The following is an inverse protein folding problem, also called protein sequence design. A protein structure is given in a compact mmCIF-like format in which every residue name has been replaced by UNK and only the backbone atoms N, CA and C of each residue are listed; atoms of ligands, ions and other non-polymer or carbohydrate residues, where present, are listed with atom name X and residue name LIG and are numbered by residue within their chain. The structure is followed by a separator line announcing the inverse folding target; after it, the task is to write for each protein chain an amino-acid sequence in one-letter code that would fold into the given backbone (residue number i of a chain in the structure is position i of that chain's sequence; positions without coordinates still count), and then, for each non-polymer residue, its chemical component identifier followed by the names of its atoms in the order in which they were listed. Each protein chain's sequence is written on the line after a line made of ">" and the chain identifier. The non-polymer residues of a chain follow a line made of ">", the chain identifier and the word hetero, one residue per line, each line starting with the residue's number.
data_IF_605534891674
#
_entry.id   IF_605534891674
#
_cell.length_a   1.000
_cell.length_b   1.000
_cell.length_c   1.000
_cell.angle_alpha   90.00
_cell.angle_beta   90.00
_cell.angle_gamma   90.00
#
_symmetry.space_group_name_H-M   'P 1'
#
loop_
_entity.id
_entity.type
_entity.pdbx_description
1 polymer ?
#
# COMPACT_ATOMS: atom_id res chain seq x y z
N UNK A 1 13.64 2.75 -36.07
CA UNK A 1 14.71 3.33 -34.73
C UNK A 1 13.63 2.48 -33.83
N UNK A 2 14.73 2.00 -33.09
CA UNK A 2 13.63 1.33 -31.67
C UNK A 2 13.47 2.88 -30.92
N UNK A 3 12.10 2.91 -29.98
CA UNK A 3 11.52 3.87 -29.15
C UNK A 3 12.29 3.81 -27.77
N UNK A 4 12.87 4.90 -27.87
CA UNK A 4 13.30 5.50 -26.06
C UNK A 4 12.30 5.84 -24.92
N UNK A 5 12.08 4.69 -24.32
CA UNK A 5 11.23 5.16 -23.06
C UNK A 5 12.50 5.59 -21.60
N UNK A 6 12.22 6.58 -20.52
CA UNK A 6 12.72 7.23 -19.99
C UNK A 6 11.77 6.96 -18.40
N UNK A 7 12.56 6.16 -17.81
CA UNK A 7 11.72 6.34 -16.50
C UNK A 7 12.33 7.08 -15.53
N UNK A 8 11.60 8.04 -14.51
CA UNK A 8 11.81 8.77 -13.71
C UNK A 8 11.52 7.94 -12.32
N UNK A 9 12.75 8.07 -11.76
CA UNK A 9 12.13 6.90 -10.32
C UNK A 9 12.66 5.63 -10.67
N UNK A 10 13.56 5.07 -9.91
CA UNK A 10 14.23 3.35 -9.48
C UNK A 10 13.86 3.17 -8.50
N UNK A 11 12.39 3.11 -7.90
CA UNK A 11 11.92 2.72 -6.88
C UNK A 11 10.79 1.94 -7.25
N UNK A 12 10.05 1.03 -6.47
CA UNK A 12 9.60 -0.33 -6.32
C UNK A 12 8.71 -0.46 -8.03
N UNK A 13 7.92 0.91 -8.28
CA UNK A 13 7.10 0.87 -9.45
C UNK A 13 8.08 1.01 -11.06
N UNK A 14 8.96 1.74 -10.83
CA UNK A 14 9.67 2.67 -11.67
C UNK A 14 10.43 1.01 -12.36
N UNK A 15 11.27 0.35 -11.44
CA UNK A 15 12.07 -0.91 -12.11
C UNK A 15 10.88 -2.03 -12.55
N UNK A 16 9.75 -2.05 -11.82
CA UNK A 16 9.17 -3.52 -12.46
C UNK A 16 8.54 -3.07 -13.78
N UNK A 17 8.05 -1.47 -13.79
CA UNK A 17 7.87 -0.96 -14.94
C UNK A 17 8.84 -1.21 -16.38
N UNK A 18 10.26 -0.36 -15.87
CA UNK A 18 11.31 -1.01 -16.78
C UNK A 18 11.39 -2.30 -17.10
N UNK A 19 11.79 -3.26 -16.37
CA UNK A 19 11.33 -4.57 -16.84
C UNK A 19 10.29 -5.11 -17.64
N UNK A 20 8.90 -4.77 -17.07
CA UNK A 20 8.15 -5.31 -18.08
C UNK A 20 7.92 -4.64 -19.59
N UNK A 21 8.19 -3.33 -19.81
CA UNK A 21 8.76 -2.68 -21.11
C UNK A 21 9.86 -3.11 -22.05
N UNK A 22 10.98 -3.82 -20.94
CA UNK A 22 12.08 -4.32 -21.70
C UNK A 22 12.10 -5.79 -22.14
N UNK A 23 11.14 -6.16 -21.56
CA UNK A 23 10.38 -7.33 -22.03
C UNK A 23 9.52 -7.54 -23.23
N UNK A 24 9.47 -6.64 -23.47
CA UNK A 24 9.27 -6.42 -24.69
C UNK A 24 9.56 -5.72 -25.89
N UNK A 25 10.98 -5.82 -25.80
CA UNK A 25 12.37 -5.66 -27.11
C UNK A 25 12.33 -3.84 -26.49
N UNK A 26 11.23 -3.21 -25.72
CA UNK A 26 11.93 -1.47 -25.62
C UNK A 26 13.30 -1.09 -24.98
N UNK A 27 13.82 -0.36 -25.41
CA UNK A 27 15.06 0.49 -24.87
C UNK A 27 14.73 1.10 -23.83
N UNK A 28 14.91 0.94 -22.21
CA UNK A 28 14.72 1.84 -21.41
C UNK A 28 15.74 3.06 -20.48
N UNK A 29 16.01 3.54 -20.38
CA UNK A 29 16.56 4.90 -19.41
C UNK A 29 15.81 4.71 -18.06
N UNK A 30 16.12 4.15 -17.21
CA UNK A 30 16.18 4.61 -15.50
C UNK A 30 16.47 5.54 -15.36
N UNK A 31 16.11 6.20 -14.79
CA UNK A 31 16.81 7.84 -14.01
C UNK A 31 16.45 8.15 -12.26
N UNK A 32 17.24 8.10 -11.48
CA UNK A 32 17.22 7.89 -9.92
C UNK A 32 18.15 8.82 -9.48
N UNK A 33 17.31 9.94 -8.50
CA UNK A 33 18.27 10.77 -7.83
C UNK A 33 19.17 10.88 -7.15
N UNK A 34 18.88 9.54 -7.01
CA UNK A 34 19.82 9.38 -5.65
C UNK A 34 21.15 8.39 -5.50
N UNK A 35 21.90 8.13 -5.31
CA UNK A 35 22.93 7.03 -5.39
C UNK A 35 22.21 5.39 -5.83
N UNK A 36 23.21 4.64 -6.06
CA UNK A 36 22.66 3.44 -6.10
C UNK A 36 22.64 2.98 -5.00
N UNK A 37 21.28 2.51 -4.11
CA UNK A 37 21.43 1.75 -2.84
C UNK A 37 21.90 0.32 -2.54
N UNK A 38 22.40 -0.52 -3.52
CA UNK A 38 23.26 -1.56 -3.47
C UNK A 38 24.61 -1.30 -2.88
N UNK A 39 25.19 -0.15 -3.48
CA UNK A 39 26.80 0.20 -3.43
C UNK A 39 26.94 0.98 -2.12
N UNK A 40 25.89 1.58 -1.96
CA UNK A 40 26.24 2.80 -0.16
C UNK A 40 25.94 1.47 0.69
N UNK A 41 26.38 1.39 1.53
CA UNK A 41 26.43 0.84 2.59
C UNK A 41 24.89 0.81 3.40
N UNK A 42 23.75 0.34 3.80
CA UNK A 42 22.74 0.44 4.16
C UNK A 42 22.76 1.38 4.41
N UNK A 43 21.83 2.42 4.30
CA UNK A 43 21.22 3.65 4.63
C UNK A 43 19.89 3.13 6.18
N UNK A 44 21.34 3.21 6.85
CA UNK A 44 20.48 3.32 8.38
C UNK A 44 19.34 4.17 8.71
N UNK A 45 18.40 3.36 8.36
CA UNK A 45 16.94 3.85 8.98
C UNK A 45 15.76 4.25 7.72
N UNK A 46 14.49 3.71 7.62
CA UNK A 46 13.48 3.78 7.49
C UNK A 46 13.34 2.51 6.23
N UNK A 47 13.73 1.40 6.89
CA UNK A 47 12.60 0.30 5.83
C UNK A 47 11.46 0.20 6.61
N UNK A 48 10.74 1.20 6.36
CA UNK A 48 8.76 0.70 6.62
C UNK A 48 8.48 -0.80 5.52
N UNK A 49 8.69 -1.47 6.45
CA UNK A 49 7.57 -3.10 5.94
C UNK A 49 6.39 -2.80 4.67
N UNK A 50 6.66 -3.25 3.72
CA UNK A 50 5.29 -3.12 3.22
C UNK A 50 4.36 -4.40 3.07
N UNK A 51 3.44 -4.42 2.91
CA UNK A 51 2.53 -5.69 3.01
C UNK A 51 2.19 -5.69 1.34
N UNK A 52 2.88 -6.75 1.03
CA UNK A 52 2.60 -7.42 -0.26
C UNK A 52 1.37 -8.43 -0.15
N UNK A 53 0.40 -8.26 -1.24
CA UNK A 53 -1.30 -8.75 -1.26
C UNK A 53 -0.91 -9.07 -2.74
N UNK A 54 -2.13 -10.04 -3.53
CA UNK A 54 -2.33 -10.87 -4.26
C UNK A 54 -2.19 -9.98 -5.42
N UNK A 55 -2.55 -8.65 -5.58
CA UNK A 55 -2.03 -7.84 -6.81
C UNK A 55 -0.77 -7.37 -6.92
N UNK A 56 0.02 -7.12 -5.55
CA UNK A 56 1.60 -7.07 -5.89
C UNK A 56 2.27 -8.48 -6.59
N UNK A 57 1.70 -9.70 -5.66
CA UNK A 57 2.21 -10.68 -6.70
C UNK A 57 1.78 -11.38 -7.79
N UNK A 58 0.72 -10.40 -8.57
CA UNK A 58 0.70 -10.84 -9.45
C UNK A 58 1.23 -10.49 -10.73
N UNK A 59 1.77 -8.75 -10.40
CA UNK A 59 2.65 -7.56 -10.87
C UNK A 59 4.35 -8.43 -10.75
N UNK A 60 4.69 -9.18 -9.71
CA UNK A 60 5.98 -9.86 -9.54
C UNK A 60 6.12 -10.53 -10.17
N UNK A 61 4.74 -11.76 -10.37
CA UNK A 61 4.88 -12.81 -10.88
C UNK A 61 5.35 -12.46 -12.40
N UNK A 62 4.76 -11.45 -12.72
CA UNK A 62 4.81 -10.90 -14.39
C UNK A 62 6.51 -11.53 -14.74
N UNK A 63 7.53 -10.38 -14.03
CA UNK A 63 8.98 -10.77 -13.64
C UNK A 63 9.49 -11.54 -13.07
N UNK A 64 9.04 -13.00 -12.67
CA UNK A 64 9.80 -13.91 -12.19
C UNK A 64 10.12 -13.55 -10.32
N UNK A 65 9.91 -12.61 -10.04
CA UNK A 65 10.54 -12.31 -8.50
C UNK A 65 9.31 -12.78 -7.44
N UNK A 66 7.95 -13.32 -7.73
CA UNK A 66 7.20 -13.72 -6.70
C UNK A 66 7.14 -14.98 -5.66
N UNK A 67 8.30 -15.89 -6.39
CA UNK A 67 8.48 -16.88 -5.17
C UNK A 67 9.52 -16.36 -4.38
N UNK A 68 10.71 -15.29 -4.90
CA UNK A 68 11.94 -15.32 -4.00
C UNK A 68 10.82 -13.77 -2.95
N UNK A 69 9.91 -13.03 -3.80
CA UNK A 69 9.33 -12.32 -2.65
C UNK A 69 8.82 -12.96 -1.69
N UNK A 70 8.04 -14.34 -1.76
CA UNK A 70 7.26 -15.00 -0.90
C UNK A 70 8.16 -15.90 0.29
N UNK A 71 9.48 -16.29 -0.61
CA UNK A 71 10.76 -16.68 0.22
C UNK A 71 11.34 -15.79 1.67
N UNK A 72 11.08 -14.45 0.99
CA UNK A 72 11.59 -13.20 1.74
C UNK A 72 10.60 -12.88 2.85
N UNK A 73 9.95 -13.11 2.67
CA UNK A 73 8.07 -12.74 3.38
C UNK A 73 7.94 -13.23 4.42
N UNK A 74 7.42 -12.49 5.21
CA UNK A 74 6.44 -13.59 6.57
C UNK A 74 5.08 -13.18 6.26
N UNK A 75 4.17 -14.31 6.52
CA UNK A 75 2.89 -14.28 6.15
C UNK A 75 2.35 -13.91 7.26
N UNK A 76 1.47 -12.88 7.41
CA UNK A 76 0.23 -12.61 8.19
C UNK A 76 -1.20 -13.12 8.15
N UNK A 77 -1.32 -13.88 8.80
CA UNK A 77 -2.69 -14.48 8.98
C UNK A 77 -3.70 -13.86 9.47
N UNK A 78 -3.57 -12.92 10.05
CA UNK A 78 -4.62 -11.85 10.67
C UNK A 78 -4.22 -10.74 11.42
N UNK A 79 -4.68 -9.93 12.26
CA UNK A 79 -4.36 -9.06 13.36
C UNK A 79 -4.68 -9.44 14.67
N UNK A 80 -3.60 -9.03 15.64
CA UNK A 80 -3.86 -8.60 16.56
C UNK A 80 -3.72 -7.49 17.46
N UNK A 81 -4.65 -7.45 17.64
CA UNK A 81 -5.35 -6.09 18.59
C UNK A 81 -4.59 -6.01 20.02
N UNK A 82 -4.17 -4.81 20.53
CA UNK A 82 -3.91 -4.65 21.98
C UNK A 82 -4.22 -3.68 22.65
N UNK A 83 -5.08 -4.05 23.57
CA UNK A 83 -6.06 -3.24 24.48
C UNK A 83 -4.89 -2.53 25.42
N UNK A 84 -5.49 -1.36 25.71
CA UNK A 84 -4.78 -0.66 26.80
C UNK A 84 -4.80 -1.42 28.25
N UNK A 85 -5.21 -2.02 28.41
CA UNK A 85 -4.86 -3.15 29.83
C UNK A 85 -3.99 -4.55 29.45
N UNK A 86 -3.49 -4.49 28.18
CA UNK A 86 -2.87 -5.22 27.69
C UNK A 86 -3.49 -6.54 27.07
N UNK A 87 -4.62 -6.57 27.68
CA UNK A 87 -5.57 -8.01 26.28
C UNK A 87 -4.93 -7.72 25.14
N UNK A 88 -5.52 -9.04 24.58
CA UNK A 88 -4.89 -9.37 23.36
C UNK A 88 -6.36 -9.42 22.64
N UNK A 89 -6.43 -9.59 21.28
CA UNK A 89 -7.55 -9.96 20.54
C UNK A 89 -7.40 -10.03 19.24
N UNK A 90 -7.01 -11.64 18.67
CA UNK A 90 -6.95 -12.08 17.20
C UNK A 90 -8.11 -11.94 16.36
N UNK A 91 -7.89 -11.18 15.45
CA UNK A 91 -9.26 -11.09 14.19
C UNK A 91 -8.15 -11.66 13.02
N UNK A 92 -8.83 -13.02 12.27
CA UNK A 92 -7.72 -13.28 10.82
C UNK A 92 -8.62 -12.69 9.93
N UNK A 93 -7.76 -12.69 9.01
CA UNK A 93 -8.25 -11.96 7.50
C UNK A 93 -9.22 -12.48 6.53
N UNK A 94 -9.30 -13.69 6.76
CA UNK A 94 -10.41 -14.85 6.46
C UNK A 94 -11.29 -15.80 7.19
N UNK A 95 -11.89 -16.03 6.35
CA UNK A 95 -13.05 -16.92 7.27
C UNK A 95 -12.15 -18.62 7.71
N UNK A 96 -11.62 -19.00 7.00
CA UNK A 96 -10.92 -20.12 6.89
C UNK A 96 -9.57 -19.95 7.75
N UNK A 97 -9.10 -18.89 7.93
CA UNK A 97 -7.71 -18.06 8.25
C UNK A 97 -6.47 -18.61 7.49
N UNK A 98 -6.78 -19.14 5.89
CA UNK A 98 -5.64 -19.63 5.45
C UNK A 98 -4.94 -18.20 4.26
N UNK A 99 -5.51 -17.20 4.22
CA UNK A 99 -5.40 -15.98 3.38
C UNK A 99 -4.25 -15.18 4.17
N UNK A 100 -3.45 -14.73 3.79
CA UNK A 100 -2.03 -14.16 4.86
C UNK A 100 -1.79 -12.99 3.49
N UNK A 101 -1.31 -11.54 4.25
CA UNK A 101 -0.97 -10.26 3.57
C UNK A 101 0.93 -10.54 3.65
N UNK A 102 1.66 -10.65 2.78
CA UNK A 102 3.21 -10.84 3.19
C UNK A 102 3.80 -9.49 4.19
N UNK A 103 4.57 -9.54 5.03
CA UNK A 103 5.60 -8.52 5.39
C UNK A 103 6.58 -8.57 4.79
N UNK A 104 7.02 -7.77 4.06
CA UNK A 104 8.47 -7.29 3.50
C UNK A 104 9.39 -6.44 3.37
N UNK A 105 10.61 -6.28 3.82
CA UNK A 105 11.32 -4.85 3.59
C UNK A 105 11.77 -4.44 2.13
N UNK A 106 11.18 -2.92 2.41
CA UNK A 106 10.74 -2.36 1.25
C UNK A 106 12.11 -2.04 0.41
N UNK A 107 13.96 -1.84 1.41
CA UNK A 107 14.66 -1.75 1.21
C UNK A 107 14.56 -3.37 0.21
N UNK A 108 14.88 -4.55 0.63
CA UNK A 108 15.19 -5.64 0.52
C UNK A 108 14.31 -5.81 -1.00
N UNK A 109 12.88 -5.40 -1.43
CA UNK A 109 12.42 -5.59 -2.28
C UNK A 109 13.01 -4.79 -3.63
N UNK A 110 12.99 -3.53 -2.92
CA UNK A 110 13.50 -2.55 -4.11
C UNK A 110 14.78 -3.07 -4.78
N UNK A 111 15.82 -3.61 -3.77
CA UNK A 111 17.25 -4.69 -4.25
C UNK A 111 16.54 -5.77 -5.06
N UNK A 112 16.16 -6.13 -5.44
CA UNK A 112 16.09 -7.37 -6.14
C UNK A 112 15.02 -7.00 -7.64
N UNK A 113 14.37 -5.90 -7.17
CA UNK A 113 13.41 -5.46 -8.50
C UNK A 113 14.38 -4.32 -9.18
N UNK A 114 15.61 -3.67 -8.93
CA UNK A 114 17.02 -2.90 -9.64
C UNK A 114 17.48 -4.34 -9.54
N UNK A 115 18.22 -5.14 -9.36
CA UNK A 115 18.73 -6.54 -9.73
C UNK A 115 18.18 -7.03 -10.90
N UNK A 116 16.54 -7.28 -10.76
CA UNK A 116 15.85 -7.82 -12.31
C UNK A 116 15.78 -6.39 -13.23
N UNK A 117 15.48 -5.40 -12.89
CA UNK A 117 15.91 -4.34 -13.88
C UNK A 117 16.79 -3.93 -14.51
N UNK A 118 18.46 -4.24 -14.02
CA UNK A 118 19.80 -4.22 -14.43
C UNK A 118 19.95 -5.52 -15.52
N UNK A 119 19.26 -6.77 -14.98
CA UNK A 119 19.64 -8.15 -15.68
C UNK A 119 18.69 -7.68 -16.72
N UNK A 120 17.83 -6.84 -17.11
CA UNK A 120 16.85 -6.83 -18.64
C UNK A 120 18.02 -6.62 -19.38
N UNK A 121 17.47 -6.94 -20.76
CA UNK A 121 18.29 -6.62 -21.93
C UNK A 121 17.28 -5.32 -22.36
N UNK A 122 17.94 -4.36 -22.52
CA UNK A 122 18.04 -2.97 -23.12
C UNK A 122 17.15 -1.79 -22.17
N UNK A 123 17.39 -2.00 -20.56
CA UNK A 123 17.25 -1.51 -19.30
C UNK A 123 18.99 -0.42 -18.92
N UNK A 124 18.72 0.38 -19.00
CA UNK A 124 20.42 1.03 -17.81
C UNK A 124 19.89 1.94 -17.42
N UNK A 125 19.99 2.06 -16.09
CA UNK A 125 19.71 2.72 -14.83
C UNK A 125 21.05 3.72 -15.01
N UNK A 126 20.88 5.16 -14.36
CA UNK A 126 21.35 5.73 -14.49
C UNK A 126 21.19 6.84 -13.08
N UNK A 127 22.16 6.04 -11.78
CA UNK A 127 21.95 7.08 -10.83
C UNK A 127 22.32 8.34 -10.18
N UNK A 128 22.12 9.39 -9.31
CA UNK A 128 22.76 10.68 -8.77
C UNK A 128 21.63 11.77 -10.45
N UNK A 129 20.66 10.96 -10.82
CA UNK A 129 20.31 12.22 -11.77
C UNK A 129 19.12 12.49 -11.50
N UNK A 130 19.16 13.82 -10.98
CA UNK A 130 18.06 14.50 -10.11
C UNK A 130 17.14 15.55 -11.24
N UNK A 131 16.10 14.80 -11.76
CA UNK A 131 15.33 15.76 -12.73
C UNK A 131 14.54 16.89 -12.05
N UNK A 132 14.58 18.03 -12.81
CA UNK A 132 14.44 19.39 -12.81
C UNK A 132 13.22 20.16 -13.16
N UNK A 133 13.49 19.08 -14.23
CA UNK A 133 11.82 19.64 -15.38
C UNK A 133 11.73 18.19 -16.84
N UNK A 134 10.62 18.35 -17.21
CA UNK A 134 10.40 17.60 -18.75
C UNK A 134 9.24 18.33 -19.49
N UNK A 135 9.85 18.37 -20.69
CA UNK A 135 9.47 18.93 -21.40
C UNK A 135 8.28 17.94 -22.23
N UNK A 136 6.64 18.02 -22.06
CA UNK A 136 5.90 16.74 -22.45
C UNK A 136 5.55 16.42 -24.01
N UNK A 137 5.93 17.66 -25.07
CA UNK A 137 5.57 17.96 -26.58
C UNK A 137 6.91 17.22 -27.28
N UNK A 138 7.95 17.87 -26.45
CA UNK A 138 9.56 17.32 -27.03
C UNK A 138 9.85 15.78 -26.75
N UNK A 139 9.66 15.07 -25.17
CA UNK A 139 10.18 14.31 -24.25
C UNK A 139 11.67 14.92 -23.95
N UNK A 140 12.46 16.09 -24.07
CA UNK A 140 13.52 16.73 -23.41
C UNK A 140 13.41 16.79 -21.83
N UNK A 141 14.23 15.84 -21.27
CA UNK A 141 14.41 15.59 -19.48
C UNK A 141 15.50 16.64 -19.53
N UNK A 142 15.48 17.72 -18.48
CA UNK A 142 16.59 18.58 -17.79
C UNK A 142 16.76 18.24 -16.46
N UNK A 143 17.89 17.67 -16.16
CA UNK A 143 18.37 16.84 -14.91
C UNK A 143 19.21 18.20 -14.14
N UNK A 144 19.91 18.25 -13.04
CA UNK A 144 20.71 19.06 -12.35
C UNK A 144 22.13 18.50 -13.07
N UNK A 145 22.58 19.74 -14.07
CA UNK A 145 23.91 19.03 -15.25
C UNK A 145 23.78 18.20 -16.21
N UNK A 146 22.72 17.58 -16.63
CA UNK A 146 22.59 17.03 -17.80
C UNK A 146 21.23 16.98 -18.32
N UNK A 147 21.52 16.72 -19.58
CA UNK A 147 20.21 16.68 -20.06
C UNK A 147 19.89 15.16 -21.22
N UNK A 148 18.84 15.14 -21.50
CA UNK A 148 18.38 13.42 -21.67
C UNK A 148 17.24 13.71 -23.15
N UNK A 149 16.85 12.75 -24.26
CA UNK A 149 15.37 12.53 -24.42
C UNK A 149 15.36 11.66 -24.98
N UNK A 150 13.62 11.33 -24.87
CA UNK A 150 12.68 10.25 -25.24
C UNK A 150 11.53 10.19 -26.29
N UNK A 151 11.01 9.30 -26.38
CA UNK A 151 10.04 9.59 -27.07
C UNK A 151 8.85 9.10 -26.62
N UNK A 152 8.78 8.79 -25.19
CA UNK A 152 7.96 8.53 -23.84
C UNK A 152 8.51 8.74 -22.43
N UNK A 153 8.19 9.56 -21.84
CA UNK A 153 8.90 9.33 -19.94
C UNK A 153 7.67 8.95 -19.35
N UNK A 154 8.21 8.57 -18.33
CA UNK A 154 6.64 7.86 -17.13
C UNK A 154 7.42 7.96 -16.35
N UNK A 155 6.87 9.06 -15.29
CA UNK A 155 7.20 9.54 -14.03
C UNK A 155 6.82 8.57 -13.17
N UNK A 156 8.02 7.56 -12.38
CA UNK A 156 7.35 6.79 -11.00
C UNK A 156 8.48 7.22 -10.21
N UNK A 157 8.46 9.26 -9.93
CA UNK A 157 9.42 9.33 -8.53
C UNK A 157 8.47 9.85 -7.57
N UNK A 158 7.47 9.09 -7.32
CA UNK A 158 6.92 9.35 -6.24
C UNK A 158 5.88 10.75 -5.81
N UNK A 159 5.17 10.41 -4.59
CA UNK A 159 4.51 11.20 -3.76
C UNK A 159 5.21 12.81 -4.45
N UNK A 160 6.38 13.26 -4.20
CA UNK A 160 6.83 14.76 -4.50
C UNK A 160 6.95 14.87 -6.34
N UNK A 161 6.76 14.50 -6.94
CA UNK A 161 6.94 13.88 -8.43
C UNK A 161 7.33 15.47 -9.26
N UNK A 162 8.37 15.38 -9.73
CA UNK A 162 8.87 15.97 -10.22
C UNK A 162 8.53 16.11 -11.83
N UNK A 163 7.95 15.05 -12.31
CA UNK A 163 7.36 14.76 -13.84
C UNK A 163 6.14 15.44 -13.72
N UNK A 164 5.21 15.15 -12.54
CA UNK A 164 4.37 16.00 -12.30
C UNK A 164 3.88 17.21 -12.09
N UNK A 165 4.98 17.93 -11.20
CA UNK A 165 5.07 19.41 -11.54
C UNK A 165 5.39 19.88 -12.91
N UNK A 166 6.17 19.27 -13.94
CA UNK A 166 6.63 19.69 -15.18
C UNK A 166 5.11 19.69 -16.27
N UNK A 167 4.33 18.92 -15.85
CA UNK A 167 3.18 18.85 -16.50
C UNK A 167 1.72 19.08 -15.95
N UNK A 168 1.47 19.61 -15.03
CA UNK A 168 0.51 20.48 -14.23
C UNK A 168 -0.21 21.59 -14.32
N UNK A 169 0.18 22.40 -15.53
CA UNK A 169 -0.25 23.42 -15.79
C UNK A 169 -1.94 22.54 -16.44
N UNK A 170 -2.74 23.09 -16.04
CA UNK A 170 -4.28 22.96 -16.15
C UNK A 170 -4.69 21.79 -15.80
N UNK A 171 -3.93 21.39 -14.92
CA UNK A 171 -4.16 19.88 -14.21
C UNK A 171 -5.27 19.95 -13.05
N UNK A 172 -6.02 19.16 -12.75
CA UNK A 172 -7.31 19.12 -11.37
C UNK A 172 -5.75 18.44 -10.22
N UNK A 173 -5.17 18.80 -9.60
CA UNK A 173 -4.34 18.27 -8.30
C UNK A 173 -5.12 18.67 -7.09
N UNK A 174 -5.41 17.80 -6.22
CA UNK A 174 -5.38 17.79 -5.16
C UNK A 174 -4.14 16.96 -4.10
N UNK A 175 -3.56 17.78 -2.88
CA UNK A 175 -2.76 17.15 -2.40
C UNK A 175 -2.77 17.26 -0.97
N UNK A 176 -4.20 16.39 -0.50
CA UNK A 176 -4.51 16.42 0.94
C UNK A 176 -3.24 15.40 2.25
N UNK A 177 -2.92 16.25 3.05
CA UNK A 177 -2.00 15.82 3.70
C UNK A 177 -2.84 16.00 5.15
N UNK A 178 -2.68 14.91 5.87
CA UNK A 178 -3.43 14.91 7.26
C UNK A 178 -2.79 15.58 8.55
N UNK A 179 -3.78 16.19 9.63
CA UNK A 179 -3.03 16.44 10.76
C UNK A 179 -1.95 15.22 11.48
N UNK A 180 -1.96 14.03 11.59
CA UNK A 180 -1.78 13.10 11.41
C UNK A 180 0.32 13.06 10.57
N UNK A 181 1.38 12.45 11.63
CA UNK A 181 2.31 11.86 11.07
C UNK A 181 2.41 10.87 11.53
N UNK A 182 3.90 10.29 10.82
CA UNK A 182 3.96 8.63 10.90
C UNK A 182 5.26 8.76 11.75
N UNK A 183 5.93 8.19 12.39
CA UNK A 183 7.26 7.59 13.22
C UNK A 183 7.78 5.96 13.19
N UNK A 184 8.82 5.81 12.62
CA UNK A 184 9.36 4.45 12.51
C UNK A 184 10.03 4.13 14.07
N UNK A 185 9.69 3.05 15.01
CA UNK A 185 10.07 2.56 16.04
C UNK A 185 10.78 0.83 15.62
N UNK A 186 11.63 0.28 16.80
CA UNK A 186 11.59 -0.95 16.37
C UNK A 186 11.11 -1.78 18.28
N UNK A 187 10.75 -2.73 17.41
CA UNK A 187 10.86 -3.76 18.52
C UNK A 187 11.88 -4.78 18.34
N UNK A 188 12.86 -5.11 18.95
CA UNK A 188 14.03 -5.98 18.78
C UNK A 188 13.92 -7.55 18.92
N UNK A 189 14.46 -8.56 18.46
CA UNK A 189 14.26 -10.09 19.07
C UNK A 189 14.99 -10.26 20.81
N UNK A 190 13.75 -10.97 21.13
CA UNK A 190 13.94 -11.32 22.93
C UNK A 190 14.17 -12.86 22.77
N UNK A 191 15.13 -12.77 23.71
CA UNK A 191 15.84 -14.21 23.54
C UNK A 191 16.49 -15.18 22.30
N UNK A 192 17.04 -14.38 21.05
CA UNK A 192 16.85 -14.62 19.71
C UNK A 192 15.79 -15.17 19.07
N UNK A 193 14.87 -14.95 19.49
CA UNK A 193 13.26 -14.86 18.83
C UNK A 193 12.46 -13.83 18.71
N UNK A 194 11.31 -14.30 18.27
CA UNK A 194 10.17 -12.95 17.59
C UNK A 194 9.80 -12.25 19.23
N UNK A 195 9.77 -11.18 19.48
CA UNK A 195 8.94 -10.73 20.76
C UNK A 195 7.74 -10.66 20.65
N UNK A 196 7.01 -10.85 20.18
CA UNK A 196 5.00 -10.73 19.36
C UNK A 196 5.21 -11.87 18.27
N UNK A 197 3.89 -12.66 18.03
CA UNK A 197 3.58 -13.28 17.43
C UNK A 197 4.08 -12.99 15.80
N UNK A 198 4.62 -13.42 15.09
CA UNK A 198 4.80 -13.11 13.55
C UNK A 198 3.98 -13.46 12.79
N UNK A 199 3.06 -14.01 12.99
CA UNK A 199 1.88 -14.38 11.73
C UNK A 199 0.45 -13.49 12.30
N UNK A 200 1.21 -12.31 12.36
CA UNK A 200 0.06 -11.52 12.69
C UNK A 200 0.37 -10.30 12.51
N UNK A 201 -0.17 -9.33 12.04
CA UNK A 201 -0.15 -7.48 12.25
C UNK A 201 -0.48 -6.92 13.87
N UNK A 202 0.55 -6.43 14.38
CA UNK A 202 0.25 -5.76 15.58
C UNK A 202 -0.47 -4.62 15.45
N UNK A 203 -1.42 -4.30 16.43
CA UNK A 203 -2.10 -3.27 16.31
C UNK A 203 -2.55 -2.91 17.89
N UNK A 204 -1.83 -1.98 18.23
CA UNK A 204 -2.86 -0.38 19.62
C UNK A 204 -3.34 0.63 18.81
N UNK A 205 -4.69 0.15 18.41
CA UNK A 205 -5.54 1.27 18.48
C UNK A 205 -6.29 2.21 19.60
N UNK A 206 -5.88 3.47 19.65
CA UNK A 206 -5.82 4.35 20.75
C UNK A 206 -6.60 5.65 20.36
N UNK A 207 -7.65 5.42 19.50
CA UNK A 207 -8.55 6.47 19.33
C UNK A 207 -8.13 7.34 18.05
N UNK A 208 -7.85 8.80 17.78
CA UNK A 208 -7.39 9.47 16.66
C UNK A 208 -5.45 9.09 16.81
N UNK A 209 -4.94 8.04 17.28
CA UNK A 209 -3.75 7.65 17.23
C UNK A 209 -3.70 6.05 17.04
N UNK A 210 -2.83 5.35 16.68
CA UNK A 210 -2.80 4.40 16.73
C UNK A 210 -1.16 3.69 16.55
N UNK A 211 -0.75 2.66 16.93
CA UNK A 211 0.81 2.12 16.40
C UNK A 211 0.40 0.61 15.98
N UNK A 212 1.03 0.27 14.62
CA UNK A 212 1.28 -0.94 14.45
C UNK A 212 2.55 -1.61 14.34
N UNK A 213 2.50 -3.04 14.02
CA UNK A 213 3.74 -3.65 14.25
C UNK A 213 4.26 -4.39 13.03
N UNK A 214 4.64 -4.96 12.18
CA UNK A 214 5.07 -6.08 11.17
C UNK A 214 6.33 -6.32 11.61
N UNK A 215 6.21 -7.81 11.37
CA UNK A 215 7.11 -8.57 11.84
C UNK A 215 8.75 -8.90 10.17
N UNK A 216 10.19 -8.59 10.63
CA UNK A 216 11.03 -8.88 9.94
C UNK A 216 11.74 -10.09 9.97
N UNK A 217 12.37 -10.88 8.75
CA UNK A 217 13.35 -11.72 8.71
C UNK A 217 14.51 -11.98 10.00
N UNK A 218 14.46 -10.86 10.41
CA UNK A 218 15.90 -11.05 11.70
C UNK A 218 15.29 -10.93 12.36
N UNK A 219 13.74 -10.94 12.99
CA UNK A 219 13.02 -11.51 14.06
C UNK A 219 12.83 -10.22 15.07
N UNK A 220 13.05 -9.34 14.63
CA UNK A 220 12.78 -7.70 15.18
C UNK A 220 11.04 -7.26 14.49
N UNK A 221 10.51 -6.35 14.85
CA UNK A 221 9.50 -5.85 14.40
C UNK A 221 9.47 -4.50 14.27
N UNK A 222 9.63 -3.74 12.92
CA UNK A 222 8.95 -2.69 12.57
C UNK A 222 7.83 -2.23 13.06
N UNK A 223 7.62 -0.99 14.02
CA UNK A 223 6.84 -0.59 14.60
C UNK A 223 6.42 1.11 13.84
N UNK A 224 5.16 0.80 13.31
CA UNK A 224 4.99 2.57 12.49
C UNK A 224 3.77 3.11 13.52
N UNK A 225 4.54 4.23 14.48
CA UNK A 225 3.39 5.20 15.20
C UNK A 225 2.71 6.65 14.71
N UNK A 226 1.34 6.34 14.41
CA UNK A 226 0.31 7.14 13.36
C UNK A 226 0.37 8.14 15.17
N UNK A 227 0.38 9.63 15.10
CA UNK A 227 -0.07 10.52 15.90
C UNK A 227 -0.32 11.98 14.87
N UNK A 228 -0.96 12.43 16.17
CA UNK A 228 -1.07 14.38 15.16
C UNK A 228 0.44 14.96 15.88
N UNK A 229 0.81 15.20 14.63
CA UNK A 229 2.04 16.16 14.12
C UNK A 229 2.31 17.18 15.76
N UNK A 230 1.28 17.62 16.06
CA UNK A 230 1.35 18.21 17.52
C UNK A 230 1.93 17.71 18.60
N UNK A 231 1.20 16.41 18.62
CA UNK A 231 1.88 15.30 19.67
C UNK A 231 3.35 14.84 19.51
N UNK A 232 3.61 14.93 18.41
CA UNK A 232 4.84 14.73 18.13
C UNK A 232 5.66 15.80 18.46
N UNK A 233 5.46 16.97 18.21
CA UNK A 233 6.38 18.23 18.48
C UNK A 233 6.47 18.89 20.43
N UNK A 234 5.78 17.66 21.03
CA UNK A 234 5.72 18.08 22.43
C UNK A 234 6.52 17.13 23.08
N UNK A 235 7.19 16.40 22.73
CA UNK A 235 7.98 14.80 23.28
C UNK A 235 9.33 15.15 22.82
N UNK A 236 10.02 16.10 23.70
CA UNK A 236 11.00 16.53 22.92
C UNK A 236 12.72 16.17 24.14
N UNK A 237 11.87 15.20 25.22
CA UNK A 237 13.06 14.43 25.84
C UNK A 237 12.43 13.58 26.28
N UNK A 238 13.73 12.34 26.41
CA UNK A 238 13.42 10.96 26.52
C UNK A 238 12.58 10.38 27.98
N UNK A 239 12.82 11.43 29.11
CA UNK A 239 11.49 11.29 29.68
C UNK A 239 9.72 11.62 29.80
N UNK A 240 9.92 12.37 28.91
CA UNK A 240 8.18 13.00 27.95
C UNK A 240 7.62 11.51 27.45
N UNK A 241 8.67 11.16 26.28
CA UNK A 241 8.48 9.82 25.14
C UNK A 241 8.22 8.96 26.33
N UNK A 242 9.12 8.17 26.92
CA UNK A 242 9.09 7.49 27.97
C UNK A 242 7.22 7.25 28.93
N UNK A 243 7.30 8.40 29.67
CA UNK A 243 5.43 8.90 30.34
C UNK A 243 4.02 8.62 29.40
N UNK A 244 4.86 9.32 28.12
CA UNK A 244 3.34 9.31 27.07
C UNK A 244 3.39 7.74 26.39
N UNK A 245 4.71 7.01 26.12
CA UNK A 245 3.50 5.26 25.82
C UNK A 245 3.60 4.32 27.18
N UNK A 246 4.29 4.79 28.07
CA UNK A 246 3.68 4.44 29.53
C UNK A 246 1.55 4.37 29.60
N UNK A 247 1.61 5.75 29.32
CA UNK A 247 -0.05 5.70 29.39
C UNK A 247 -0.21 5.22 28.34
N UNK A 248 -0.23 5.36 27.16
CA UNK A 248 -0.71 4.83 25.35
C UNK A 248 -0.64 3.43 25.15
N UNK A 249 0.42 3.31 25.62
CA UNK A 249 1.31 1.75 25.05
C UNK A 249 2.24 1.09 25.92
N UNK A 250 1.48 0.94 27.45
CA UNK A 250 2.07 0.13 28.44
C UNK A 250 2.97 -1.29 28.40
N UNK A 251 2.37 -2.13 27.10
CA UNK A 251 2.69 -3.17 26.83
C UNK A 251 3.32 -3.58 25.98
N UNK A 252 3.20 -2.54 25.26
CA UNK A 252 4.98 -2.28 24.23
C UNK A 252 6.45 -1.67 24.57
N UNK A 253 6.34 -0.60 25.72
CA UNK A 253 7.00 -0.25 26.61
C UNK A 253 8.40 -1.36 27.17
N UNK A 254 8.03 -2.77 27.88
CA UNK A 254 8.97 -3.44 28.22
C UNK A 254 9.75 -4.41 26.74
N UNK A 255 9.36 -3.96 25.70
CA UNK A 255 9.62 -4.70 24.43
C UNK A 255 10.36 -3.62 23.70
N UNK A 256 10.82 -2.54 23.88
CA UNK A 256 11.23 -1.64 23.18
C UNK A 256 12.28 -0.72 23.94
N UNK A 257 13.59 -1.27 24.33
CA UNK A 257 14.72 -1.01 24.68
C UNK A 257 15.08 0.57 24.71
N UNK A 258 15.08 0.73 22.96
CA UNK A 258 15.77 2.46 22.11
C UNK A 258 14.17 3.02 22.39
N UNK A 259 13.34 3.10 22.57
CA UNK A 259 12.13 3.61 22.04
C UNK A 259 12.54 5.04 22.38
N UNK A 260 12.75 5.90 23.62
CA UNK A 260 13.22 7.32 23.13
C UNK A 260 14.49 7.43 22.72
N UNK A 261 15.62 6.47 22.36
CA UNK A 261 16.42 7.06 21.37
C UNK A 261 15.69 7.25 20.19
N UNK A 262 15.24 6.09 19.85
CA UNK A 262 14.21 5.76 18.22
C UNK A 262 13.80 6.87 18.05
N UNK A 263 12.86 7.12 19.17
CA UNK A 263 11.81 8.42 18.89
C UNK A 263 12.20 9.48 18.67
N UNK A 264 13.43 10.17 19.13
CA UNK A 264 14.03 11.35 19.18
C UNK A 264 15.16 11.28 17.80
N UNK A 265 15.43 10.42 17.38
CA UNK A 265 15.97 10.17 16.47
C UNK A 265 15.69 10.55 14.89
N UNK A 266 14.95 9.34 15.29
CA UNK A 266 13.49 9.28 13.98
C UNK A 266 12.89 10.19 13.13
N UNK A 267 12.88 11.04 12.13
CA UNK A 267 12.28 11.77 11.64
C UNK A 267 10.39 11.80 11.73
N UNK A 268 9.43 12.82 11.59
CA UNK A 268 8.19 12.55 11.83
C UNK A 268 8.13 12.48 10.14
N UNK A 269 6.87 11.25 9.54
CA UNK A 269 6.95 11.70 7.85
C UNK A 269 5.55 12.11 7.88
N UNK A 270 5.46 12.74 6.83
CA UNK A 270 3.84 12.90 6.17
C UNK A 270 2.90 12.12 6.00
N UNK A 271 1.27 11.77 6.12
CA UNK A 271 0.64 11.26 5.31
C UNK A 271 0.02 12.16 3.80
N UNK A 272 0.02 11.82 2.84
CA UNK A 272 -0.26 12.83 1.98
C UNK A 272 -1.34 12.03 0.83
N UNK A 273 -2.17 11.95 0.48
CA UNK A 273 -3.11 11.66 -0.47
C UNK A 273 -2.93 12.43 -1.41
N UNK A 274 -2.71 11.85 -2.72
CA UNK A 274 -2.34 12.63 -4.11
C UNK A 274 -3.46 12.40 -4.65
N UNK A 275 -4.25 13.39 -5.20
CA UNK A 275 -5.27 12.64 -6.75
C UNK A 275 -4.87 14.14 -7.96
N UNK A 276 -4.70 13.76 -8.99
CA UNK A 276 -4.45 14.52 -10.17
C UNK A 276 -5.39 14.17 -11.27
N UNK A 277 -5.76 14.55 -12.23
CA UNK A 277 -6.10 14.35 -13.75
C UNK A 277 -5.70 15.87 -14.54
N UNK A 278 -5.67 15.50 -16.05
CA UNK A 278 -4.95 14.38 -16.57
C UNK A 278 -3.57 13.65 -15.96
N UNK A 279 -3.45 12.55 -15.86
CA UNK A 279 -1.72 11.77 -15.64
C UNK A 279 -0.69 12.14 -16.86
N UNK A 280 -2.09 12.29 -17.80
CA UNK A 280 -1.19 12.07 -19.88
C UNK A 280 -1.01 13.35 -20.11
N UNK A 281 0.34 13.92 -20.33
CA UNK A 281 0.27 15.07 -21.34
C UNK A 281 1.24 14.85 -22.18
N UNK A 282 1.25 15.36 -23.72
CA UNK A 282 1.82 15.05 -24.59
C UNK A 282 2.49 13.58 -24.52
N UNK A 283 3.96 13.37 -24.30
CA UNK A 283 4.79 12.10 -24.26
C UNK A 283 5.26 11.45 -22.69
N UNK A 284 4.30 12.23 -21.91
CA UNK A 284 4.59 12.23 -20.67
C UNK A 284 3.46 11.56 -19.81
N UNK A 285 3.84 10.30 -18.65
CA UNK A 285 2.60 10.01 -18.31
C UNK A 285 2.68 9.60 -16.51
N UNK A 286 1.85 9.86 -15.80
CA UNK A 286 2.33 9.50 -14.28
C UNK A 286 1.80 7.92 -13.95
N UNK A 287 2.98 7.31 -13.14
CA UNK A 287 3.09 6.30 -12.59
C UNK A 287 2.67 6.42 -10.54
N UNK A 288 2.06 5.07 -10.50
CA UNK A 288 2.10 5.37 -8.75
C UNK A 288 2.03 6.43 -8.20
N UNK A 289 2.53 6.26 -7.26
CA UNK A 289 2.50 7.51 -5.96
C UNK A 289 2.90 8.70 -6.92
N UNK A 290 3.27 9.23 -8.07
CA UNK A 290 3.37 9.94 -8.53
C UNK A 290 2.49 10.54 -9.00
N UNK A 291 1.34 10.11 -9.45
CA UNK A 291 -0.04 9.83 -10.08
C UNK A 291 -1.46 10.19 -8.63
N UNK A 292 -1.06 8.95 -7.50
CA UNK A 292 -1.96 8.95 -6.88
C UNK A 292 -1.45 8.26 -5.39
N UNK A 293 -0.51 8.83 -5.11
CA UNK A 293 -0.20 8.38 -3.68
C UNK A 293 -1.28 8.13 -2.17
N UNK A 294 -1.16 7.55 -2.01
CA UNK A 294 -2.11 7.00 -0.75
C UNK A 294 -1.92 6.73 0.78
N UNK A 295 -2.65 7.14 1.46
CA UNK A 295 -2.30 6.75 3.07
C UNK A 295 -2.11 5.59 3.32
N UNK A 296 -1.01 5.11 4.07
CA UNK A 296 -0.90 3.57 4.47
C UNK A 296 -1.46 2.22 4.96
N UNK A 297 -2.97 2.94 5.14
CA UNK A 297 -4.11 2.37 6.13
C UNK A 297 -4.28 1.00 5.70
N UNK A 298 -4.27 0.42 4.69
CA UNK A 298 -5.34 -0.59 4.12
C UNK A 298 -3.86 -1.19 3.31
N UNK A 299 -2.34 -0.48 3.50
CA UNK A 299 -1.26 -1.54 3.02
C UNK A 299 -1.14 -1.97 1.64
N UNK A 300 -1.92 -0.54 0.53
CA UNK A 300 -2.12 -0.91 -1.02
C UNK A 300 -1.74 -0.20 -1.97
N UNK A 301 -0.34 1.14 -1.63
CA UNK A 301 0.07 1.61 -1.96
C UNK A 301 1.19 1.01 -3.09
N UNK A 302 2.02 0.40 -2.68
CA UNK A 302 2.72 -0.23 -3.31
C UNK A 302 2.38 -1.20 -4.78
N UNK A 303 1.32 -2.26 -3.56
CA UNK A 303 0.15 -3.06 -4.65
C UNK A 303 -0.60 -2.25 -5.56
N UNK A 304 -0.72 -0.71 -5.18
CA UNK A 304 -1.98 -0.25 -6.69
C UNK A 304 -0.39 0.10 -7.53
N UNK A 305 0.34 1.24 -7.11
CA UNK A 305 1.29 1.05 -7.88
C UNK A 305 2.16 0.10 -9.10
N UNK A 306 2.50 -1.13 -8.35
CA UNK A 306 2.42 -2.49 -9.01
C UNK A 306 1.27 -2.88 -10.08
N UNK A 307 0.14 -2.46 -9.73
CA UNK A 307 -1.40 -2.92 -10.76
C UNK A 307 -0.69 -1.58 -11.59
N UNK A 308 -0.82 -0.59 -11.54
CA UNK A 308 -0.23 0.47 -12.76
C UNK A 308 0.49 0.20 -13.94
N UNK A 309 1.61 -0.55 -13.35
CA UNK A 309 2.69 -1.46 -14.44
C UNK A 309 1.86 -1.97 -15.02
N UNK A 310 1.24 -2.99 -14.49
CA UNK A 310 0.50 -3.86 -15.73
C UNK A 310 -0.28 -3.46 -16.15
N UNK A 311 -1.29 -2.45 -15.82
CA UNK A 311 -2.29 -2.26 -17.20
C UNK A 311 -1.91 -1.28 -18.05
N UNK A 312 -0.19 -0.10 -17.53
CA UNK A 312 -0.33 0.39 -18.70
C UNK A 312 0.48 -1.07 -19.67
N UNK A 313 1.13 -1.81 -19.04
CA UNK A 313 1.72 -3.08 -19.96
C UNK A 313 0.45 -3.64 -20.85
N UNK A 314 -0.49 -4.23 -20.13
CA UNK A 314 -1.78 -4.74 -20.96
C UNK A 314 -2.23 -3.54 -22.10
N UNK A 315 -2.21 -1.99 -21.46
CA UNK A 315 -2.32 -0.85 -22.39
C UNK A 315 -1.88 -1.08 -23.85
N UNK A 316 -0.54 -1.19 -23.75
CA UNK A 316 -0.02 -1.19 -24.78
C UNK A 316 -0.08 -2.28 -25.64
N UNK A 317 -0.46 -3.35 -25.41
CA UNK A 317 -0.50 -5.07 -25.79
C UNK A 317 -2.15 -4.63 -26.83
N UNK A 318 -2.90 -4.13 -26.08
CA UNK A 318 -4.33 -3.86 -26.21
C UNK A 318 -4.61 -2.72 -27.88
N UNK A 319 -3.21 -1.98 -27.71
CA UNK A 319 -3.39 -0.54 -28.38
C UNK A 319 -2.26 -1.10 -29.46
N UNK A 320 -1.71 -1.96 -29.60
CA UNK A 320 -0.67 -2.53 -30.67
C UNK A 320 0.51 -2.15 -30.70
N UNK A 321 1.17 -1.37 -29.43
CA UNK A 321 1.96 -0.73 -29.36
C UNK A 321 1.77 1.10 -29.49
N UNK A 322 0.86 1.36 -29.77
CA UNK A 322 0.49 2.80 -30.00
C UNK A 322 0.18 3.52 -28.77
N UNK A 323 1.47 4.28 -28.36
CA UNK A 323 1.97 4.92 -26.87
C UNK A 323 0.65 5.98 -26.88
N UNK A 324 -0.15 6.69 -27.64
CA UNK A 324 -0.86 8.03 -27.28
C UNK A 324 -1.97 6.88 -27.03
N UNK A 325 -2.59 6.15 -27.62
CA UNK A 325 -4.21 4.98 -27.37
C UNK A 325 -3.79 4.14 -26.40
N UNK A 326 -2.20 3.95 -25.96
CA UNK A 326 -2.13 3.19 -24.57
C UNK A 326 -2.14 4.01 -23.25
N UNK A 327 -1.27 5.17 -23.20
CA UNK A 327 -1.68 6.14 -22.05
C UNK A 327 -2.98 6.41 -21.89
N UNK A 328 -3.67 6.92 -22.91
CA UNK A 328 -5.23 7.24 -22.71
C UNK A 328 -5.78 6.04 -21.79
N UNK A 329 -5.63 5.14 -22.68
CA UNK A 329 -6.20 3.91 -21.70
C UNK A 329 -6.07 3.26 -20.48
N UNK A 330 -4.75 3.69 -20.01
CA UNK A 330 -4.19 3.60 -19.00
C UNK A 330 -4.93 4.14 -17.83
N UNK A 331 -4.81 5.33 -17.98
CA UNK A 331 -5.21 6.88 -17.53
C UNK A 331 -6.93 5.89 -17.27
N UNK A 332 -7.90 6.13 -18.36
CA UNK A 332 -9.08 5.49 -18.65
C UNK A 332 -9.21 4.15 -17.37
N UNK A 333 -8.44 3.41 -17.33
CA UNK A 333 -8.53 2.14 -16.80
C UNK A 333 -8.04 2.35 -15.15
N UNK A 334 -7.15 3.27 -14.58
CA UNK A 334 -6.66 3.14 -13.33
C UNK A 334 -7.12 4.34 -12.62
N UNK A 335 -7.81 5.37 -13.52
CA UNK A 335 -8.18 6.67 -12.22
C UNK A 335 -8.96 6.51 -11.61
N UNK A 336 -10.35 5.75 -11.62
CA UNK A 336 -11.31 5.52 -10.74
C UNK A 336 -11.21 4.47 -9.78
N UNK A 337 -9.79 3.10 -10.58
CA UNK A 337 -9.38 2.46 -9.54
C UNK A 337 -8.90 3.17 -8.15
N UNK A 338 -7.32 4.12 -8.59
CA UNK A 338 -6.94 4.72 -7.89
C UNK A 338 -7.67 5.54 -6.65
N UNK A 339 -8.61 6.52 -7.24
CA UNK A 339 -9.47 7.12 -6.73
C UNK A 339 -10.22 6.25 -5.56
N UNK A 340 -10.57 5.11 -5.64
CA UNK A 340 -11.71 4.11 -5.10
C UNK A 340 -10.34 3.65 -3.83
N UNK A 341 -9.40 3.32 -3.96
CA UNK A 341 -8.74 2.56 -3.04
C UNK A 341 -7.77 3.86 -2.15
N UNK A 342 -8.07 4.88 -2.75
CA UNK A 342 -7.74 6.48 -1.95
C UNK A 342 -8.74 6.34 -0.61
N UNK A 343 -10.25 6.30 -1.35
CA UNK A 343 -11.13 6.87 -0.16
C UNK A 343 -11.09 5.62 0.82
N UNK A 344 -11.11 4.06 0.53
CA UNK A 344 -11.00 3.18 0.93
C UNK A 344 -9.95 3.20 2.78
N UNK A 345 -8.66 3.83 1.76
CA UNK A 345 -7.80 3.72 3.25
C UNK A 345 -8.08 4.84 4.06
N UNK A 346 -8.40 5.69 3.80
CA UNK A 346 -8.86 7.34 4.46
C UNK A 346 -9.72 6.53 5.83
N UNK A 347 -10.93 5.68 5.07
CA UNK A 347 -12.22 5.48 5.85
C UNK A 347 -11.29 3.80 6.86
N UNK A 348 -10.42 3.16 5.98
CA UNK A 348 -9.71 2.16 7.37
C UNK A 348 -8.99 2.92 8.28
N UNK A 349 -8.30 3.80 8.11
CA UNK A 349 -8.03 4.50 9.06
C UNK A 349 -8.63 4.87 10.03
N UNK A 350 -9.55 5.73 10.28
CA UNK A 350 -11.17 5.62 11.18
C UNK A 350 -11.24 4.20 11.78
N UNK A 351 -11.40 3.14 10.46
CA UNK A 351 -11.64 1.48 11.40
C UNK A 351 -10.66 1.01 12.17
N UNK A 352 -9.35 1.41 11.77
CA UNK A 352 -8.11 0.65 12.69
C UNK A 352 -7.91 1.30 13.92
N UNK A 353 -7.99 2.75 13.96
CA UNK A 353 -7.68 3.93 14.90
C UNK A 353 -8.64 3.64 15.84
N UNK A 354 -9.96 3.97 15.58
CA UNK A 354 -11.19 3.69 16.49
C UNK A 354 -12.16 2.72 17.15
N UNK A 355 -12.68 2.05 15.52
CA UNK A 355 -14.08 1.47 15.67
C UNK A 355 -13.25 -0.60 16.19
N UNK A 356 -11.72 -0.79 15.78
CA UNK A 356 -11.73 -2.31 16.32
C UNK A 356 -11.81 -2.75 17.72
N UNK A 357 -11.21 -1.38 18.32
CA UNK A 357 -11.83 -1.81 19.82
C UNK A 357 -12.95 -2.30 20.20
N UNK A 358 -13.89 -1.42 19.05
CA UNK A 358 -15.07 -1.38 19.83
C UNK A 358 -16.20 -2.89 19.75
N UNK A 359 -16.85 -3.04 21.32
CA UNK A 359 -17.22 -5.06 21.02
C UNK A 359 -18.36 -4.72 19.94
N UNK A 360 -19.73 -4.01 19.70
CA UNK A 360 -19.89 -3.96 18.54
C UNK A 360 -19.49 -4.33 16.95
N UNK A 361 -18.33 -3.72 16.71
CA UNK A 361 -17.54 -3.66 15.83
C UNK A 361 -17.28 -4.99 15.61
N UNK A 362 -16.35 -5.74 16.49
CA UNK A 362 -15.83 -7.10 16.95
C UNK A 362 -16.48 -8.35 17.01
N UNK A 363 -18.29 -7.62 17.40
CA UNK A 363 -19.43 -8.62 16.48
C UNK A 363 -19.75 -8.66 15.32
N UNK A 364 -19.81 -7.45 14.89
CA UNK A 364 -20.41 -7.23 13.19
C UNK A 364 -19.51 -8.26 12.66
N UNK A 365 -18.11 -8.51 12.57
CA UNK A 365 -16.73 -8.81 11.85
C UNK A 365 -17.43 -10.46 12.44
N UNK A 366 -17.57 -10.76 13.64
CA UNK A 366 -17.82 -12.58 13.58
C UNK A 366 -18.64 -12.84 12.83
N UNK A 367 -20.17 -11.83 12.52
CA UNK A 367 -21.30 -11.92 12.34
C UNK A 367 -20.78 -12.27 10.70
N UNK A 368 -20.03 -11.49 9.86
CA UNK A 368 -19.67 -11.52 8.70
C UNK A 368 -18.79 -12.76 8.31
N UNK A 369 -18.04 -12.74 8.68
CA UNK A 369 -17.43 -14.32 8.96
C UNK A 369 -17.98 -15.79 9.47
N UNK A 370 -19.16 -15.87 10.06
CA UNK A 370 -20.39 -16.72 9.56
C UNK A 370 -20.77 -16.60 8.82
N UNK A 371 -21.00 -15.77 8.02
CA UNK A 371 -21.79 -15.15 6.80
C UNK A 371 -21.10 -15.57 5.39
N UNK A 372 -19.37 -15.25 5.78
CA UNK A 372 -18.61 -16.03 4.36
C UNK A 372 -18.39 -17.71 4.60
N UNK A 373 -18.32 -18.34 5.84
CA UNK A 373 -18.75 -19.68 6.10
C UNK A 373 -19.92 -20.16 5.25
N UNK A 374 -21.09 -19.52 5.86
CA UNK A 374 -22.18 -20.20 5.90
C UNK A 374 -22.56 -20.00 3.77
N UNK A 375 -21.89 -18.90 3.06
CA UNK A 375 -22.10 -18.82 2.16
C UNK A 375 -21.22 -18.88 0.90
N UNK A 376 -20.10 -19.67 1.31
CA UNK A 376 -19.15 -20.38 0.47
C UNK A 376 -18.56 -19.14 -0.69
N UNK A 377 -17.93 -18.08 -0.65
CA UNK A 377 -17.82 -17.22 -1.66
C UNK A 377 -18.60 -16.23 -2.16
N UNK A 378 -19.61 -16.77 -1.93
CA UNK A 378 -21.06 -15.82 -2.44
C UNK A 378 -20.96 -14.46 -1.51
N UNK A 379 -20.60 -14.53 -0.33
CA UNK A 379 -20.38 -13.03 0.59
C UNK A 379 -18.72 -13.55 0.86
N UNK A 380 -18.28 -12.15 0.35
CA UNK A 380 -16.99 -11.77 0.76
C UNK A 380 -16.61 -10.82 1.12
N UNK A 381 -15.54 -10.28 2.43
CA UNK A 381 -15.63 -9.55 2.70
C UNK A 381 -14.88 -8.07 2.22
N UNK A 382 -14.94 -6.93 2.41
CA UNK A 382 -14.24 -5.43 1.92
C UNK A 382 -12.84 -6.02 1.84
N UNK A 383 -11.98 -6.33 3.02
CA UNK A 383 -10.65 -6.22 3.51
C UNK A 383 -9.97 -7.19 2.11
N UNK A 384 -10.77 -8.78 2.54
CA UNK A 384 -10.55 -9.74 1.12
C UNK A 384 -10.71 -9.27 -0.32
N UNK A 385 -12.05 -8.76 -0.63
CA UNK A 385 -11.58 -8.39 -1.69
C UNK A 385 -10.61 -7.50 -2.33
N UNK A 386 -10.44 -6.57 -1.33
CA UNK A 386 -8.92 -5.76 -2.25
C UNK A 386 -7.33 -6.30 -1.32
N UNK A 387 -7.48 -7.08 -0.36
CA UNK A 387 -5.79 -7.42 -0.38
C UNK A 387 -5.89 -8.97 -1.16
N UNK A 388 -7.00 -9.67 -1.27
CA UNK A 388 -6.76 -11.23 -1.32
C UNK A 388 -7.03 -11.53 -3.51
N UNK A 389 -7.87 -10.32 -3.92
CA UNK A 389 -7.98 -10.51 -5.36
C UNK A 389 -7.52 -9.07 -6.43
N UNK A 390 -7.58 -9.60 -7.77
CA UNK A 390 -7.16 -8.27 -8.74
C UNK A 390 -8.41 -7.55 -8.89
N UNK A 391 -9.49 -7.72 -8.44
CA UNK A 391 -10.80 -7.09 -9.17
C UNK A 391 -10.53 -5.43 -8.69
N UNK A 392 -10.89 -4.88 -9.72
CA UNK A 392 -11.08 -3.53 -10.16
C UNK A 392 -11.34 -2.88 -8.69
N UNK A 393 -10.52 -2.02 -7.92
CA UNK A 393 -11.17 -1.28 -6.81
C UNK A 393 -12.35 -0.88 -6.56
N UNK A 394 -12.36 0.33 -7.93
CA UNK A 394 -13.85 0.73 -8.30
C UNK A 394 -15.25 0.19 -8.09
N UNK A 395 -14.92 -1.36 -8.62
CA UNK A 395 -16.06 -2.60 -8.53
C UNK A 395 -16.20 -2.79 -6.75
N UNK A 396 -15.14 -2.70 -6.31
CA UNK A 396 -15.65 -3.52 -4.69
C UNK A 396 -16.78 -2.85 -3.77
N UNK A 397 -16.72 -1.55 -3.90
CA UNK A 397 -18.21 -0.96 -3.41
C UNK A 397 -19.12 -1.37 -3.54
N UNK A 398 -19.13 -1.28 -5.22
CA UNK A 398 -20.53 -1.86 -5.63
C UNK A 398 -21.06 -3.34 -5.82
N UNK A 399 -19.95 -4.49 -5.27
CA UNK A 399 -20.11 -5.39 -5.15
C UNK A 399 -20.17 -5.99 -3.37
N UNK A 400 -19.66 -4.86 -2.20
CA UNK A 400 -20.15 -5.43 -1.34
C UNK A 400 -21.67 -4.75 -1.07
N UNK A 401 -22.12 -3.57 -1.42
CA UNK A 401 -23.70 -3.53 -1.72
C UNK A 401 -24.05 -4.51 -2.11
N UNK A 402 -24.30 -4.69 -3.29
CA UNK A 402 -24.95 -6.28 -3.99
C UNK A 402 -25.08 -7.13 -2.79
N UNK A 403 -23.91 -7.89 -2.12
CA UNK A 403 -23.85 -8.96 -1.19
C UNK A 403 -24.96 -8.39 -0.26
N UNK A 404 -24.99 -7.10 -0.01
CA UNK A 404 -25.12 -6.74 1.48
C UNK A 404 -27.17 -6.92 1.47
N UNK A 405 -27.37 -6.11 0.06
CA UNK A 405 -28.67 -6.52 -0.38
C UNK A 405 -29.38 -7.61 -0.45
N UNK A 406 -28.67 -8.61 -1.15
CA UNK A 406 -29.07 -10.41 -0.87
C UNK A 406 -29.16 -10.72 -0.21
N UNK A 407 -28.12 -10.21 1.24
CA UNK A 407 -28.07 -10.95 2.36
C UNK A 407 -29.13 -10.54 2.88
N UNK A 408 -29.69 -9.03 3.05
CA UNK A 408 -30.69 -8.26 3.43
C UNK A 408 -32.64 -8.89 3.04
N UNK A 409 -32.04 -9.57 2.01
CA UNK A 409 -33.46 -9.61 1.24
C UNK A 409 -33.74 -10.87 1.62
N UNK A 410 -33.04 -12.17 1.73
CA UNK A 410 -33.02 -12.94 2.36
C UNK A 410 -33.13 -13.54 3.52
N UNK A 411 -32.61 -12.75 4.57
CA UNK A 411 -32.99 -12.57 5.67
C UNK A 411 -34.52 -12.12 6.07
N UNK A 412 -35.21 -11.33 5.06
CA UNK A 412 -36.15 -10.69 5.49
C UNK A 412 -37.22 -11.56 5.01
N UNK A 413 -36.97 -12.44 3.52
CA UNK A 413 -37.89 -13.22 3.11
C UNK A 413 -37.95 -14.38 4.65
N UNK A 414 -37.19 -14.88 5.09
CA UNK A 414 -37.11 -16.14 6.09
C UNK A 414 -37.65 -15.49 7.55
N UNK A 415 -37.52 -14.30 8.02
CA UNK A 415 -38.79 -13.51 8.64
C UNK A 415 -39.89 -13.76 8.37
N UNK A 416 -40.45 -13.00 7.06
CA UNK A 416 -41.51 -12.92 6.38
C UNK A 416 -42.40 -14.68 7.12
N UNK A 417 -41.64 -15.77 6.51
CA UNK A 417 -41.87 -16.98 6.20
C UNK A 417 -42.17 -17.45 7.93
N UNK A 418 -41.29 -17.48 8.66
CA UNK A 418 -41.52 -17.68 9.84
C UNK A 418 -42.69 -17.05 10.87
N UNK A 419 -42.84 -15.41 10.18
CA UNK A 419 -44.12 -14.76 11.07
C UNK A 419 -45.19 -15.53 10.07
N UNK A 420 -45.13 -15.62 8.98
CA UNK A 420 -46.61 -16.44 8.28
C UNK A 420 -46.97 -18.13 9.00
N UNK A 421 -45.86 -18.34 8.91
CA UNK A 421 -45.97 -20.29 9.87
C UNK A 421 -46.30 -19.88 11.09
N UNK A 422 -46.15 -18.82 12.04
CA UNK A 422 -46.35 -18.96 13.21
C UNK A 422 -48.26 -18.33 13.41
N UNK A 423 -48.78 -17.39 12.62
CA UNK A 423 -49.53 -16.57 12.43
C UNK A 423 -50.67 -18.20 11.67
N UNK A 424 -50.48 -18.56 11.11
CA UNK A 424 -51.11 -19.96 10.19
C UNK A 424 -51.48 -21.15 11.45
N UNK A 425 -50.12 -21.35 12.47
CA UNK A 425 -50.37 -22.31 13.84
C UNK A 425 -51.27 -21.42 14.84
N UNK A 426 -51.61 -20.37 14.50
CA UNK A 426 -52.15 -19.80 15.91
C UNK A 426 -53.72 -19.70 15.43
N UNK A 427 -54.10 -19.58 14.18
CA UNK A 427 -55.21 -19.75 13.72
C UNK A 427 -56.14 -21.29 13.60
N UNK A 428 -54.98 -22.43 13.81
CA UNK A 428 -54.96 -23.53 13.96
C UNK A 428 -55.71 -23.95 15.16
N UNK A 429 -55.50 -23.32 16.67
CA UNK A 429 -55.95 -23.44 17.72
C UNK A 429 -57.30 -22.49 17.92
#
# INVERSE_FOLDING_TARGET
>A
MTERIAVVGAGLAGCLLATLLARRGLAVDVYERRDDPRRAGAERGRSINLAISARGLDALGRVGLDERTLADALPMRGRTLHSLTGALAYQSYSADGTLAINSISRAGLNHALLDRAEEAPGVRLHFGHRLTGVDPDTGELTFEGAMARADVVLGADGAYSAVRRSIQHGMDLHQDFLPHGYKELTIPPREGDFALDPASLHIWPRGASMMIALPNTDRSFTCTLFWAKADFAALDTPERVLAAFRERYPDAVPLMPTLAADFLANPVGSLVTVRCRPWVRGRVALVGDAAHAIVPFFGQGANCAFEDCVELDRSLTASGGDWPAALARYEAQRKANADAIADMALENFVEMSEKVASPVFRTQTRLRHALERALGGRYVSRYELVSFTTIPYAEIEGRIRRQDLTVGAVAGALLAGVGAGVLLMRRRR
#
